data_IF_994243030111
#
_entry.id   IF_994243030111
#
_cell.length_a   1.000
_cell.length_b   1.000
_cell.length_c   1.000
_cell.angle_alpha   90.00
_cell.angle_beta   90.00
_cell.angle_gamma   90.00
#
_symmetry.space_group_name_H-M   'P 1'
#
loop_
_entity.id
_entity.type
_entity.pdbx_description
1 polymer ?
#
# COMPACT_ATOMS: atom_id res chain seq x y z
N UNK A 1 -29.86 19.46 39.38
CA UNK A 1 -29.28 18.55 38.12
C UNK A 1 -28.48 19.55 36.78
N UNK A 2 -27.41 19.14 37.11
CA UNK A 2 -26.41 19.33 36.60
C UNK A 2 -26.81 18.83 35.20
N UNK A 3 -26.69 19.58 33.92
CA UNK A 3 -26.80 18.90 32.60
C UNK A 3 -24.96 18.78 32.42
N UNK A 4 -24.85 17.72 32.36
CA UNK A 4 -23.22 17.35 32.11
C UNK A 4 -23.32 17.97 30.32
N UNK A 5 -22.41 18.72 30.09
CA UNK A 5 -22.01 19.45 28.57
C UNK A 5 -21.70 18.45 28.15
N UNK A 6 -22.52 17.49 26.85
CA UNK A 6 -21.61 16.34 26.36
C UNK A 6 -20.31 16.79 25.93
N UNK A 7 -19.35 16.05 25.87
CA UNK A 7 -18.42 16.57 25.25
C UNK A 7 -17.90 16.73 23.82
N UNK A 8 -17.82 17.88 23.12
CA UNK A 8 -17.90 18.37 21.88
C UNK A 8 -16.81 17.15 21.29
N UNK A 9 -17.25 16.66 20.47
CA UNK A 9 -16.24 16.01 19.02
C UNK A 9 -15.21 16.38 19.10
N UNK A 10 -13.89 16.49 18.96
CA UNK A 10 -12.39 16.86 18.40
C UNK A 10 -12.51 16.61 16.97
N UNK A 11 -12.60 15.73 16.69
CA UNK A 11 -12.60 15.58 15.08
C UNK A 11 -14.09 14.94 14.75
N UNK A 12 -14.36 14.60 13.65
CA UNK A 12 -15.50 13.62 12.74
C UNK A 12 -15.42 12.16 12.89
N UNK A 13 -13.85 11.80 13.41
CA UNK A 13 -13.54 10.79 13.52
C UNK A 13 -13.70 10.45 14.87
N UNK A 14 -13.88 11.17 15.94
CA UNK A 14 -14.12 11.13 17.23
C UNK A 14 -15.57 11.10 17.51
N UNK A 15 -16.73 11.68 16.66
CA UNK A 15 -17.94 11.35 16.76
C UNK A 15 -18.18 9.90 16.65
N UNK A 16 -17.33 8.97 15.59
CA UNK A 16 -17.83 7.60 15.27
C UNK A 16 -17.41 7.19 16.79
N UNK A 17 -16.56 7.03 17.29
CA UNK A 17 -15.70 6.96 18.67
C UNK A 17 -17.04 6.97 19.50
N UNK A 18 -17.53 7.87 20.26
CA UNK A 18 -18.21 8.59 20.78
C UNK A 18 -19.94 7.88 20.69
N UNK A 19 -20.58 7.70 19.63
CA UNK A 19 -21.38 6.60 18.91
C UNK A 19 -21.17 5.46 19.22
N UNK A 20 -20.16 5.00 19.18
CA UNK A 20 -19.91 3.13 19.44
C UNK A 20 -19.29 3.28 21.37
N UNK A 21 -19.19 4.45 22.10
CA UNK A 21 -19.27 4.16 23.31
C UNK A 21 -20.78 4.24 23.73
N UNK A 22 -21.24 5.24 23.64
CA UNK A 22 -22.92 5.39 23.61
C UNK A 22 -23.93 3.43 23.44
N UNK A 23 -23.30 2.89 22.78
CA UNK A 23 -24.14 2.18 22.37
C UNK A 23 -23.56 0.54 23.09
N UNK A 24 -22.10 0.66 23.61
CA UNK A 24 -21.45 -0.01 24.14
C UNK A 24 -21.87 -0.40 25.49
N UNK A 25 -22.30 0.46 26.24
CA UNK A 25 -23.20 0.24 27.34
C UNK A 25 -24.78 -0.41 27.82
N UNK A 26 -24.63 -0.24 26.20
CA UNK A 26 -26.65 -0.66 25.64
C UNK A 26 -26.48 -1.96 25.65
N UNK A 27 -25.78 -2.53 25.12
CA UNK A 27 -25.64 -4.35 24.47
C UNK A 27 -25.14 -4.92 25.55
N UNK A 28 -25.94 -5.70 25.54
CA UNK A 28 -26.19 -6.89 27.00
C UNK A 28 -25.41 -7.90 27.54
N UNK A 29 -24.83 -8.48 28.53
CA UNK A 29 -23.81 -8.81 29.28
C UNK A 29 -23.33 -9.95 28.70
N UNK A 30 -24.10 -10.51 26.82
CA UNK A 30 -24.27 -12.16 26.84
C UNK A 30 -23.15 -12.25 25.49
N UNK A 31 -22.72 -11.24 25.35
CA UNK A 31 -21.85 -11.13 24.18
C UNK A 31 -20.31 -10.84 24.29
N UNK A 32 -19.34 -11.81 23.91
CA UNK A 32 -17.91 -11.46 24.05
C UNK A 32 -17.76 -10.00 23.40
N UNK A 33 -16.34 -9.48 23.97
CA UNK A 33 -15.60 -8.01 23.35
C UNK A 33 -15.65 -8.03 21.70
N UNK A 34 -14.93 -8.97 21.42
CA UNK A 34 -15.49 -8.66 19.51
C UNK A 34 -16.41 -9.07 18.94
N UNK A 35 -17.98 -9.84 19.75
CA UNK A 35 -19.42 -9.46 19.13
C UNK A 35 -20.09 -8.63 19.53
N UNK A 36 -19.65 -7.76 20.34
CA UNK A 36 -20.25 -6.19 20.78
C UNK A 36 -19.80 -5.84 19.92
N UNK A 37 -17.76 -5.36 19.44
CA UNK A 37 -17.61 -4.37 18.33
C UNK A 37 -18.15 -4.48 17.03
N UNK A 38 -18.21 -5.99 16.60
CA UNK A 38 -19.07 -6.50 15.44
C UNK A 38 -20.25 -5.48 15.16
N UNK A 39 -21.18 -5.92 15.79
CA UNK A 39 -22.83 -5.45 16.37
C UNK A 39 -22.79 -3.69 16.72
N UNK A 40 -21.75 -3.30 17.47
CA UNK A 40 -21.81 -1.70 17.05
C UNK A 40 -21.27 -1.37 16.06
N UNK A 41 -20.25 -1.74 14.99
CA UNK A 41 -19.84 -1.37 13.98
C UNK A 41 -21.17 -1.52 12.43
N UNK A 42 -21.36 -2.70 12.62
CA UNK A 42 -23.08 -3.06 12.05
C UNK A 42 -24.09 -2.02 11.82
N UNK A 43 -24.58 -1.57 12.95
CA UNK A 43 -25.22 -0.21 13.39
C UNK A 43 -24.90 0.94 13.05
N UNK A 44 -24.15 1.64 12.08
CA UNK A 44 -23.40 2.77 12.05
C UNK A 44 -23.14 2.14 10.46
N UNK A 45 -23.59 3.37 9.88
CA UNK A 45 -23.26 4.13 8.57
C UNK A 45 -22.08 4.43 8.08
N UNK A 46 -21.51 3.77 7.03
CA UNK A 46 -20.03 4.39 6.63
C UNK A 46 -19.90 6.11 7.02
N UNK A 47 -19.08 6.74 7.67
CA UNK A 47 -19.16 8.04 7.85
C UNK A 47 -19.04 8.72 6.50
N UNK A 48 -19.43 9.58 6.51
CA UNK A 48 -19.68 10.86 5.44
C UNK A 48 -17.92 10.98 4.75
N UNK A 49 -18.07 10.35 3.55
CA UNK A 49 -16.54 10.01 3.39
C UNK A 49 -15.64 11.27 2.88
N UNK A 50 -16.61 12.27 2.64
CA UNK A 50 -15.84 13.72 2.70
C UNK A 50 -15.70 14.44 3.46
N UNK A 51 -16.01 14.58 4.46
CA UNK A 51 -15.45 15.04 5.46
C UNK A 51 -13.86 14.31 6.29
N UNK A 52 -14.05 13.06 5.75
CA UNK A 52 -12.98 11.94 7.09
C UNK A 52 -12.42 12.00 5.91
N UNK A 53 -12.29 12.15 4.35
CA UNK A 53 -10.79 11.47 3.91
C UNK A 53 -10.36 12.04 2.48
N UNK A 54 -10.57 12.85 1.98
CA UNK A 54 -11.00 14.27 1.19
C UNK A 54 -11.19 14.03 -0.35
N UNK A 55 -10.69 14.96 -1.01
CA UNK A 55 -10.96 14.90 -2.52
C UNK A 55 -10.70 13.55 -3.40
N UNK A 56 -10.89 13.46 -3.97
CA UNK A 56 -10.68 11.64 -4.58
C UNK A 56 -9.60 12.68 -5.40
N UNK A 57 -8.63 11.92 -6.12
CA UNK A 57 -7.30 12.19 -7.25
C UNK A 57 -8.08 11.22 -8.52
N UNK A 58 -8.10 11.35 -9.33
CA UNK A 58 -8.37 10.83 -10.34
C UNK A 58 -7.43 10.66 -11.82
N UNK A 59 -7.12 9.67 -12.39
CA UNK A 59 -6.18 9.77 -13.51
C UNK A 59 -6.99 8.94 -14.86
N UNK A 60 -6.44 9.65 -15.90
CA UNK A 60 -7.21 9.51 -17.00
C UNK A 60 -6.49 7.80 -17.59
N UNK A 61 -7.34 7.12 -18.49
CA UNK A 61 -6.76 5.73 -18.83
C UNK A 61 -5.47 6.26 -20.00
N UNK A 62 -5.68 7.59 -21.02
CA UNK A 62 -4.60 7.84 -21.47
C UNK A 62 -3.16 8.58 -20.73
N UNK A 63 -3.25 8.46 -19.60
CA UNK A 63 -2.15 9.21 -18.92
C UNK A 63 -1.36 8.23 -19.52
N UNK A 64 0.43 8.52 -19.33
CA UNK A 64 1.43 8.00 -19.55
C UNK A 64 1.78 7.25 -18.04
N UNK A 65 2.24 6.16 -18.05
CA UNK A 65 2.82 5.49 -17.00
C UNK A 65 3.62 6.48 -15.87
N UNK A 66 4.54 6.77 -16.54
CA UNK A 66 5.89 7.94 -16.15
C UNK A 66 5.02 9.51 -15.87
N UNK A 67 3.65 9.67 -16.20
CA UNK A 67 3.45 10.75 -15.17
C UNK A 67 2.32 10.41 -14.16
N UNK A 68 1.45 9.02 -14.42
CA UNK A 68 0.94 8.13 -13.28
C UNK A 68 1.94 7.79 -12.07
N UNK A 69 3.29 7.26 -12.19
CA UNK A 69 4.08 7.26 -11.22
C UNK A 69 4.27 8.69 -10.35
N UNK A 70 4.65 9.74 -11.01
CA UNK A 70 4.85 10.96 -10.74
C UNK A 70 3.85 11.80 -9.73
N UNK A 71 2.27 11.46 -10.54
CA UNK A 71 1.12 12.03 -9.82
C UNK A 71 0.89 11.37 -8.42
N UNK A 72 1.08 9.95 -8.67
CA UNK A 72 0.81 9.35 -7.15
C UNK A 72 1.95 9.65 -6.35
N UNK A 73 3.51 9.69 -6.39
CA UNK A 73 4.30 10.41 -5.45
C UNK A 73 4.24 11.39 -4.65
N UNK A 74 3.52 12.62 -6.00
CA UNK A 74 3.59 13.66 -5.57
C UNK A 74 2.03 13.99 -4.52
N UNK A 75 1.43 13.51 -4.57
CA UNK A 75 -0.14 13.18 -4.38
C UNK A 75 -0.08 12.08 -2.60
N UNK A 76 1.32 11.31 -2.62
CA UNK A 76 1.30 10.62 -1.54
C UNK A 76 0.47 9.68 -1.64
N UNK A 77 -0.19 8.84 -2.00
CA UNK A 77 -1.12 8.04 -2.78
C UNK A 77 -0.68 6.96 -3.24
N UNK A 78 -0.93 5.24 -2.82
CA UNK A 78 -0.67 4.18 -3.37
C UNK A 78 -1.58 4.04 -4.48
N UNK A 79 -2.64 4.26 -4.62
CA UNK A 79 -3.90 3.52 -5.61
C UNK A 79 -4.42 5.08 -6.17
N UNK A 80 -4.99 4.95 -7.28
CA UNK A 80 -5.78 6.01 -7.63
C UNK A 80 -6.79 5.32 -9.10
N UNK A 81 -7.71 5.93 -9.00
CA UNK A 81 -8.94 5.31 -9.81
C UNK A 81 -8.56 5.75 -11.14
N UNK A 82 -9.22 4.84 -12.27
CA UNK A 82 -8.61 5.07 -13.61
C UNK A 82 -9.89 5.52 -14.47
N UNK A 83 -10.31 6.55 -14.71
CA UNK A 83 -11.01 6.95 -15.67
C UNK A 83 -11.08 6.48 -17.12
N UNK A 84 -12.03 5.96 -18.12
CA UNK A 84 -12.06 5.11 -19.02
C UNK A 84 -12.39 6.67 -19.68
N UNK A 85 -11.27 6.78 -20.60
CA UNK A 85 -11.64 8.23 -21.72
C UNK A 85 -12.56 7.89 -22.66
N UNK A 86 -12.73 6.33 -23.11
CA UNK A 86 -13.77 5.83 -23.91
C UNK A 86 -14.98 6.30 -23.79
N UNK A 87 -15.18 6.45 -22.43
CA UNK A 87 -16.88 5.94 -21.54
C UNK A 87 -17.59 7.35 -21.82
N UNK A 88 -18.65 6.92 -22.51
CA UNK A 88 -19.98 7.93 -22.05
C UNK A 88 -19.78 9.34 -21.69
N UNK A 89 -20.39 10.50 -21.61
CA UNK A 89 -20.17 11.72 -21.13
C UNK A 89 -21.16 11.12 -20.01
N UNK A 90 -22.34 10.63 -19.90
CA UNK A 90 -23.13 10.39 -18.94
C UNK A 90 -23.09 8.88 -18.74
N UNK A 91 -22.54 8.21 -18.84
CA UNK A 91 -21.74 7.09 -18.43
C UNK A 91 -21.92 7.11 -16.61
N UNK A 92 -22.56 6.16 -16.11
CA UNK A 92 -22.56 5.36 -14.71
C UNK A 92 -20.98 4.97 -14.40
N UNK A 93 -21.01 4.87 -13.09
CA UNK A 93 -19.68 5.15 -12.49
C UNK A 93 -19.25 3.96 -12.74
N UNK A 94 -19.87 2.83 -13.17
CA UNK A 94 -19.24 1.23 -13.41
C UNK A 94 -18.57 1.26 -14.96
N UNK A 95 -19.21 2.60 -15.73
CA UNK A 95 -18.31 2.23 -16.74
C UNK A 95 -17.56 2.82 -17.24
N UNK A 96 -17.58 4.12 -16.50
CA UNK A 96 -16.60 5.42 -16.39
C UNK A 96 -15.35 5.16 -15.47
N UNK A 97 -14.82 3.70 -14.92
CA UNK A 97 -14.06 3.55 -14.72
C UNK A 97 -13.25 2.26 -14.67
N UNK A 98 -12.21 1.99 -15.31
CA UNK A 98 -11.73 0.72 -15.73
C UNK A 98 -11.05 0.01 -14.94
N UNK A 99 -10.74 0.26 -14.25
CA UNK A 99 -10.15 -0.07 -12.71
C UNK A 99 -9.26 0.69 -11.61
N UNK A 100 -8.72 0.64 -11.00
CA UNK A 100 -7.90 1.16 -9.72
C UNK A 100 -6.00 0.51 -10.36
N UNK A 101 -5.53 1.97 -10.82
CA UNK A 101 -4.43 1.34 -10.95
C UNK A 101 -3.61 1.60 -9.45
N UNK A 102 -2.39 0.87 -8.95
CA UNK A 102 -1.37 0.58 -7.81
C UNK A 102 -0.37 0.81 -8.18
N UNK A 103 0.61 2.00 -7.59
CA UNK A 103 1.93 2.20 -8.03
C UNK A 103 2.48 1.34 -8.26
N UNK A 104 2.46 0.08 -7.39
CA UNK A 104 3.15 -1.23 -7.11
C UNK A 104 2.92 -1.98 -8.50
N UNK A 105 1.15 -2.18 -8.63
CA UNK A 105 0.83 -2.54 -10.10
C UNK A 105 2.03 -2.21 -11.48
N UNK A 106 2.04 -0.50 -11.69
CA UNK A 106 2.95 -0.05 -12.34
C UNK A 106 4.16 -0.85 -12.55
N UNK A 107 5.05 -0.81 -11.67
CA UNK A 107 5.99 -1.09 -10.97
C UNK A 107 6.65 -2.70 -11.65
N UNK A 108 5.68 -3.09 -10.96
CA UNK A 108 5.98 -5.14 -11.27
C UNK A 108 5.42 -5.16 -12.30
N UNK A 109 4.50 -4.54 -13.02
CA UNK A 109 4.66 -4.52 -14.88
C UNK A 109 5.84 -4.16 -15.15
N UNK A 110 6.26 -2.92 -15.14
CA UNK A 110 7.87 -2.45 -15.62
C UNK A 110 9.06 -3.75 -15.66
N UNK A 111 8.97 -3.93 -14.37
CA UNK A 111 10.15 -5.29 -13.96
C UNK A 111 9.61 -6.25 -14.52
N UNK A 112 8.76 -6.86 -14.80
CA UNK A 112 8.08 -7.87 -15.55
C UNK A 112 8.45 -7.48 -17.38
N UNK A 113 8.07 -6.68 -17.73
CA UNK A 113 8.64 -6.53 -19.15
C UNK A 113 9.94 -6.48 -19.26
N UNK A 114 10.89 -5.73 -18.44
CA UNK A 114 12.32 -5.96 -18.35
C UNK A 114 12.73 -7.15 -18.46
N UNK A 115 12.31 -8.32 -17.99
CA UNK A 115 13.24 -9.77 -17.46
C UNK A 115 11.81 -10.43 -18.87
N UNK A 116 11.51 -9.80 -19.56
CA UNK A 116 11.02 -10.68 -20.78
C UNK A 116 11.98 -10.05 -21.84
N UNK A 117 12.32 -8.74 -22.21
CA UNK A 117 13.23 -8.07 -22.60
C UNK A 117 15.16 -8.54 -22.76
N UNK A 118 15.50 -9.11 -21.63
CA UNK A 118 16.89 -9.68 -21.35
C UNK A 118 16.98 -10.70 -21.93
N UNK A 119 15.93 -11.73 -22.43
CA UNK A 119 15.88 -13.00 -23.44
C UNK A 119 15.80 -12.84 -24.82
N UNK A 120 15.91 -11.59 -25.42
CA UNK A 120 16.04 -11.40 -27.04
C UNK A 120 16.39 -9.63 -27.48
N UNK A 121 16.79 -9.62 -28.45
CA UNK A 121 17.42 -8.44 -28.87
C UNK A 121 16.71 -7.30 -28.96
N UNK A 122 15.73 -7.33 -28.51
CA UNK A 122 14.68 -6.53 -28.27
C UNK A 122 14.82 -5.01 -27.06
N UNK A 123 15.70 -5.85 -26.05
CA UNK A 123 15.62 -4.15 -25.07
C UNK A 123 16.67 -3.36 -25.71
N UNK A 124 17.72 -3.56 -26.65
CA UNK A 124 18.79 -2.77 -27.31
C UNK A 124 17.77 -2.05 -28.48
N UNK A 125 16.98 -2.50 -29.18
CA UNK A 125 16.02 -2.31 -30.25
C UNK A 125 15.41 -1.29 -29.74
N UNK A 126 14.47 -1.25 -28.53
CA UNK A 126 13.34 -0.45 -27.90
C UNK A 126 13.88 0.53 -27.20
N UNK A 127 15.65 0.48 -26.67
CA UNK A 127 16.07 1.78 -26.32
C UNK A 127 16.75 2.63 -27.44
N UNK A 128 17.61 2.07 -28.46
CA UNK A 128 17.91 2.57 -29.83
C UNK A 128 16.77 2.99 -31.19
N UNK A 129 15.35 3.32 -30.95
CA UNK A 129 14.08 3.97 -30.91
C UNK A 129 14.36 3.82 -32.72
N UNK A 130 14.01 2.66 -33.23
CA UNK A 130 13.72 1.96 -34.70
C UNK A 130 12.20 2.19 -34.60
N UNK A 131 11.47 2.79 -35.11
CA UNK A 131 10.53 2.79 -35.87
C UNK A 131 9.97 1.64 -36.79
N UNK A 132 9.42 0.57 -35.89
CA UNK A 132 8.13 -0.36 -37.29
C UNK A 132 7.64 -1.36 -36.36
N UNK A 133 6.63 -1.54 -36.27
CA UNK A 133 4.97 -2.27 -36.02
C UNK A 133 5.18 -2.94 -34.98
N UNK A 134 3.92 -2.98 -34.36
CA UNK A 134 3.44 -3.38 -33.18
C UNK A 134 4.19 -3.19 -32.15
N UNK A 135 3.71 -1.85 -31.29
CA UNK A 135 4.31 -1.64 -29.58
C UNK A 135 4.53 -2.76 -28.98
N UNK A 136 5.59 -3.02 -28.26
CA UNK A 136 5.80 -4.31 -26.74
C UNK A 136 4.38 -4.34 -26.32
N UNK A 137 4.02 -3.36 -26.00
CA UNK A 137 2.41 -4.21 -25.09
C UNK A 137 1.42 -4.13 -25.54
N UNK A 138 1.34 -3.98 -27.09
CA UNK A 138 -0.34 -5.03 -27.57
C UNK A 138 0.66 -6.27 -27.69
N UNK A 139 2.13 -6.73 -27.96
CA UNK A 139 2.43 -7.59 -28.33
C UNK A 139 2.08 -8.86 -27.03
N UNK A 140 2.16 -8.13 -25.81
CA UNK A 140 2.52 -8.89 -24.41
C UNK A 140 0.95 -8.66 -24.02
N UNK A 141 0.03 -7.37 -24.62
CA UNK A 141 -1.47 -7.75 -24.15
C UNK A 141 -2.19 -9.24 -25.00
N UNK A 142 -1.70 -9.05 -26.87
CA UNK A 142 -2.10 -10.06 -27.58
C UNK A 142 -1.52 -11.59 -27.14
N UNK A 143 -0.39 -11.91 -25.89
CA UNK A 143 -0.20 -12.81 -26.07
C UNK A 143 -1.21 -13.73 -24.58
N UNK A 144 -2.02 -12.97 -24.44
CA UNK A 144 -3.33 -13.67 -23.65
C UNK A 144 -2.53 -14.85 -22.58
N UNK A 145 -2.40 -14.22 -21.56
CA UNK A 145 -1.69 -15.24 -20.37
C UNK A 145 -2.76 -15.15 -19.37
N UNK A 146 -3.46 -15.64 -18.73
CA UNK A 146 -4.78 -16.58 -17.56
C UNK A 146 -3.24 -16.58 -15.89
N UNK A 147 -3.20 -15.48 -15.02
CA UNK A 147 -1.97 -15.66 -13.78
C UNK A 147 -1.81 -17.26 -13.45
N UNK A 148 -0.56 -17.32 -14.38
CA UNK A 148 0.31 -18.36 -13.90
C UNK A 148 1.75 -18.38 -12.62
N UNK A 149 1.83 -19.02 -11.57
CA UNK A 149 2.74 -19.59 -11.03
C UNK A 149 3.92 -19.15 -11.87
N UNK A 150 3.95 -18.41 -11.08
CA UNK A 150 6.37 -18.63 -12.85
C UNK A 150 7.19 -18.74 -11.64
N UNK A 151 8.00 -19.46 -12.53
CA UNK A 151 9.25 -19.80 -12.38
C UNK A 151 10.19 -18.51 -13.27
N UNK A 152 11.11 -17.79 -12.51
CA UNK A 152 11.64 -16.89 -13.34
C UNK A 152 12.45 -17.68 -13.82
N UNK A 153 13.33 -17.12 -15.03
CA UNK A 153 14.71 -17.44 -15.56
C UNK A 153 15.51 -16.35 -14.92
N UNK A 154 16.56 -16.44 -14.45
CA UNK A 154 17.81 -15.34 -13.87
C UNK A 154 17.41 -13.73 -14.36
N UNK A 155 17.10 -13.28 -12.65
CA UNK A 155 16.91 -12.02 -12.61
C UNK A 155 18.31 -11.60 -11.75
N UNK A 156 19.38 -12.55 -11.36
CA UNK A 156 20.94 -12.45 -10.57
C UNK A 156 21.53 -11.99 -11.54
N UNK A 157 21.73 -10.97 -12.44
CA UNK A 157 22.49 -10.48 -13.55
C UNK A 157 22.00 -9.32 -13.41
N UNK A 158 23.69 -8.99 -12.63
CA UNK A 158 24.28 -7.40 -12.67
C UNK A 158 24.15 -6.34 -13.64
N UNK A 159 23.21 -6.85 -14.67
CA UNK A 159 22.99 -5.76 -15.09
C UNK A 159 21.91 -4.55 -15.22
N UNK A 160 20.36 -5.81 -14.68
CA UNK A 160 19.45 -5.45 -14.09
C UNK A 160 19.25 -4.44 -13.00
N UNK A 161 20.86 -4.54 -12.09
CA UNK A 161 20.74 -4.07 -11.00
C UNK A 161 21.14 -2.92 -10.89
N UNK A 162 22.10 -2.50 -11.94
CA UNK A 162 23.15 -1.25 -12.12
C UNK A 162 22.09 0.11 -11.95
N UNK A 163 22.93 0.88 -11.58
CA UNK A 163 22.36 2.46 -11.36
C UNK A 163 22.07 3.13 -12.87
N UNK A 164 22.34 2.62 -13.63
CA UNK A 164 22.47 3.19 -15.19
C UNK A 164 20.65 2.33 -15.63
N UNK A 165 20.59 1.12 -15.67
CA UNK A 165 19.53 0.59 -15.57
C UNK A 165 18.15 1.59 -15.65
N UNK A 166 18.05 1.72 -14.77
CA UNK A 166 16.62 2.77 -14.56
C UNK A 166 16.54 4.34 -14.62
N UNK A 167 17.67 4.68 -14.99
CA UNK A 167 17.43 5.70 -15.84
C UNK A 167 17.60 5.72 -17.76
N UNK A 168 17.96 4.67 -17.88
CA UNK A 168 17.87 4.23 -19.20
C UNK A 168 16.58 3.88 -19.78
N UNK A 169 15.66 3.01 -18.46
CA UNK A 169 14.46 2.81 -18.08
C UNK A 169 13.86 3.73 -18.32
N UNK A 170 13.73 5.16 -17.46
CA UNK A 170 13.04 5.84 -17.03
C UNK A 170 12.93 6.68 -18.91
N UNK A 171 13.96 6.48 -19.20
CA UNK A 171 14.42 7.80 -20.71
C UNK A 171 13.64 7.10 -21.58
N UNK A 172 13.64 5.85 -21.65
CA UNK A 172 13.00 5.07 -23.05
C UNK A 172 11.34 5.46 -23.30
N UNK A 173 11.52 5.57 -24.83
CA UNK A 173 10.11 5.37 -25.08
C UNK A 173 9.04 4.49 -24.80
N UNK A 174 9.34 2.87 -23.81
CA UNK A 174 8.46 2.47 -23.70
C UNK A 174 8.37 2.90 -22.41
N UNK A 175 8.57 3.31 -21.18
CA UNK A 175 8.18 3.47 -20.36
C UNK A 175 7.14 5.26 -20.35
N UNK A 176 7.97 6.32 -21.45
CA UNK A 176 7.14 7.20 -21.96
C UNK A 176 6.09 7.22 -22.30
N UNK A 177 5.65 6.11 -23.35
CA UNK A 177 4.24 5.86 -23.92
C UNK A 177 3.46 5.15 -23.76
N UNK A 178 4.35 4.37 -22.91
CA UNK A 178 2.72 3.41 -22.14
C UNK A 178 1.84 3.98 -21.26
N UNK A 179 0.68 3.78 -21.55
CA UNK A 179 -0.68 4.35 -21.13
C UNK A 179 -0.98 3.23 -19.87
N UNK A 180 -1.44 4.57 -18.87
CA UNK A 180 -2.08 3.57 -17.63
C UNK A 180 -3.48 2.39 -18.42
N UNK A 181 -4.17 2.74 -19.35
CA UNK A 181 -5.17 1.53 -19.91
C UNK A 181 -4.34 0.58 -20.73
N UNK A 182 -3.00 0.28 -21.02
CA UNK A 182 -2.42 -0.60 -21.25
C UNK A 182 -2.02 -1.45 -20.63
N UNK A 183 -1.90 -1.20 -19.24
CA UNK A 183 -1.68 -2.21 -18.33
C UNK A 183 -2.91 -2.39 -17.65
N UNK A 184 -3.74 -2.20 -17.99
CA UNK A 184 -5.79 -2.45 -17.57
C UNK A 184 -5.35 -4.42 -17.30
N UNK A 185 -6.16 -4.97 -16.46
CA UNK A 185 -6.24 -6.07 -16.10
C UNK A 185 -4.92 -6.92 -15.91
N UNK A 186 -3.77 -6.33 -16.08
CA UNK A 186 -2.75 -6.80 -15.25
C UNK A 186 -2.07 -6.85 -13.92
N UNK A 187 -1.53 -7.56 -13.05
CA UNK A 187 -1.35 -7.91 -12.10
C UNK A 187 -1.37 -6.57 -10.74
N UNK A 188 -2.31 -7.52 -10.26
CA UNK A 188 -2.73 -6.39 -8.98
C UNK A 188 -3.78 -4.69 -9.74
N UNK A 189 -4.19 -5.48 -11.29
CA UNK A 189 -5.64 -4.76 -11.53
C UNK A 189 -6.59 -5.21 -10.24
N UNK A 190 -7.64 -4.56 -9.78
CA UNK A 190 -8.78 -5.01 -8.87
C UNK A 190 -9.83 -4.76 -9.76
N UNK A 191 -10.77 -5.31 -9.57
CA UNK A 191 -12.52 -4.95 -10.05
C UNK A 191 -12.65 -4.09 -9.15
N UNK A 192 -13.61 -3.27 -9.62
CA UNK A 192 -13.97 -1.81 -8.63
C UNK A 192 -15.50 -3.01 -7.82
N UNK A 193 -14.99 -2.94 -6.37
CA UNK A 193 -15.80 -3.26 -5.28
C UNK A 193 -15.87 -1.90 -4.50
N UNK A 194 -16.93 -1.06 -4.64
CA UNK A 194 -17.28 0.35 -3.91
C UNK A 194 -18.46 0.30 -3.04
N UNK A 195 -18.25 0.28 -1.88
CA UNK A 195 -18.80 0.95 -0.89
C UNK A 195 -19.77 1.90 -1.13
N UNK A 196 -21.40 1.86 -0.43
CA UNK A 196 -22.58 2.91 -1.14
C UNK A 196 -22.56 3.68 0.42
N UNK A 197 -22.72 4.89 0.34
CA UNK A 197 -23.05 5.25 1.85
C UNK A 197 -24.05 4.81 2.82
N UNK A 198 -24.77 3.89 2.20
CA UNK A 198 -25.88 2.81 3.15
C UNK A 198 -25.02 1.55 3.57
N UNK A 199 -23.96 1.23 3.16
CA UNK A 199 -23.29 0.35 3.67
C UNK A 199 -22.91 0.82 5.30
N UNK A 200 -22.72 -0.44 5.84
CA UNK A 200 -22.62 -0.56 7.19
C UNK A 200 -20.93 -0.19 7.29
N UNK A 201 -20.07 0.54 8.49
CA UNK A 201 -19.04 0.52 9.44
C UNK A 201 -18.03 -0.51 9.38
N UNK A 202 -18.96 -1.78 9.52
CA UNK A 202 -18.21 -3.35 9.70
C UNK A 202 -18.31 -3.55 8.25
N UNK A 203 -18.56 -3.29 7.20
CA UNK A 203 -18.63 -3.96 5.99
C UNK A 203 -17.69 -3.30 5.47
N UNK A 204 -17.47 -1.81 5.79
CA UNK A 204 -15.94 -1.19 5.43
C UNK A 204 -14.78 -1.99 6.05
N UNK A 205 -14.99 -2.21 7.36
CA UNK A 205 -13.37 -2.92 8.33
C UNK A 205 -13.50 -4.09 7.29
N UNK A 206 -14.31 -5.08 6.76
CA UNK A 206 -14.63 -6.14 6.38
C UNK A 206 -13.44 -6.57 5.08
N UNK A 207 -13.90 -5.26 4.43
CA UNK A 207 -13.16 -4.91 3.72
C UNK A 207 -11.58 -5.08 3.52
N UNK A 208 -12.04 -4.36 4.04
CA UNK A 208 -10.23 -3.58 4.12
C UNK A 208 -9.17 -3.98 4.99
N UNK A 209 -9.50 -5.28 5.95
CA UNK A 209 -9.25 -6.55 6.57
C UNK A 209 -9.23 -7.86 5.65
N UNK A 210 -10.42 -8.30 6.29
CA UNK A 210 -10.62 -9.87 5.60
C UNK A 210 -10.20 -9.74 3.92
N UNK A 211 -10.79 -8.99 3.18
CA UNK A 211 -10.29 -8.99 1.31
C UNK A 211 -9.44 -8.77 1.06
N UNK A 212 -9.08 -7.55 2.41
CA UNK A 212 -7.32 -7.05 2.36
C UNK A 212 -7.20 -5.66 0.60
N UNK A 213 -8.26 -5.24 0.83
CA UNK A 213 -8.19 -3.98 0.39
C UNK A 213 -7.78 -3.16 0.62
N UNK A 214 -6.52 -2.14 0.34
CA UNK A 214 -5.82 -1.60 0.65
C UNK A 214 -6.22 0.05 0.39
N UNK A 215 -7.30 0.07 -0.18
CA UNK A 215 -8.27 1.22 -0.41
C UNK A 215 -10.05 0.74 -1.03
N UNK A 216 -10.70 1.90 -0.31
CA UNK A 216 -12.10 1.51 -1.12
C UNK A 216 -12.51 2.62 -1.51
N UNK A 217 -13.05 2.66 -2.64
CA UNK A 217 -13.94 3.90 -3.39
C UNK A 217 -15.21 4.03 -2.73
N UNK A 218 -16.26 4.75 -2.27
CA UNK A 218 -17.23 5.10 -1.85
C UNK A 218 -18.06 6.16 -3.06
N UNK A 219 -19.27 5.67 -3.40
CA UNK A 219 -19.90 6.14 -4.04
C UNK A 219 -21.48 6.44 -3.46
N UNK A 220 -21.92 7.28 -4.55
CA UNK A 220 -23.50 7.74 -4.28
C UNK A 220 -24.42 7.04 -5.39
N UNK A 221 -25.26 6.25 -4.87
CA UNK A 221 -26.19 6.10 -6.05
C UNK A 221 -26.66 6.70 -7.08
N UNK A 222 -26.42 6.62 -8.02
CA UNK A 222 -26.60 7.51 -9.62
C UNK A 222 -25.67 8.48 -9.60
N UNK A 223 -24.97 9.11 -8.86
CA UNK A 223 -23.42 9.91 -9.23
C UNK A 223 -23.06 9.56 -10.25
N UNK A 224 -21.75 9.42 -11.07
CA UNK A 224 -21.38 9.17 -11.93
C UNK A 224 -19.80 9.23 -11.79
N UNK A 225 -19.51 9.83 -10.51
CA UNK A 225 -17.92 9.97 -10.29
C UNK A 225 -17.75 8.91 -7.92
N UNK A 226 -17.18 8.71 -8.20
CA UNK A 226 -16.51 7.94 -6.96
C UNK A 226 -16.70 9.50 -6.27
N UNK A 227 -17.03 9.24 -4.99
CA UNK A 227 -16.99 10.28 -4.06
C UNK A 227 -15.51 10.48 -3.00
N UNK A 228 -15.19 9.41 -2.44
CA UNK A 228 -14.05 9.75 -1.79
C UNK A 228 -13.38 8.26 -2.05
N UNK A 229 -12.08 7.98 -1.25
CA UNK A 229 -11.60 6.35 -1.21
C UNK A 229 -11.54 6.31 0.53
N UNK A 230 -11.55 5.23 1.04
CA UNK A 230 -11.15 5.12 2.46
C UNK A 230 -9.94 3.94 2.15
N UNK A 231 -9.07 4.22 3.15
CA UNK A 231 -7.66 3.50 3.42
C UNK A 231 -7.71 2.90 4.99
N UNK A 232 -6.96 1.59 4.61
CA UNK A 232 -6.48 1.34 6.13
C UNK A 232 -5.44 1.98 7.29
N UNK A 233 -5.12 3.51 6.74
CA UNK A 233 -4.64 4.29 7.61
C UNK A 233 -5.52 5.59 8.35
N UNK A 234 -6.58 5.66 7.58
CA UNK A 234 -7.86 6.50 7.96
C UNK A 234 -8.24 5.53 8.90
N UNK A 235 -8.68 4.39 9.41
CA UNK A 235 -9.00 3.45 10.15
C UNK A 235 -8.45 3.93 11.28
N UNK A 236 -6.85 3.67 10.97
CA UNK A 236 -6.51 3.17 12.52
C UNK A 236 -5.88 4.97 13.06
N UNK A 237 -6.20 5.93 11.97
CA UNK A 237 -6.05 7.07 12.75
C UNK A 237 -7.26 7.59 13.58
N UNK A 238 -8.38 7.30 12.79
CA UNK A 238 -9.85 7.07 13.20
C UNK A 238 -9.92 6.17 14.76
N UNK A 239 -9.21 4.99 14.82
CA UNK A 239 -8.89 4.33 15.97
C UNK A 239 -8.57 5.24 17.05
N UNK A 240 -7.40 5.84 16.66
CA UNK A 240 -5.94 6.57 17.36
C UNK A 240 -6.95 7.77 18.13
N UNK A 241 -8.08 8.56 17.39
CA UNK A 241 -8.90 9.27 17.87
C UNK A 241 -10.18 9.04 19.05
N UNK A 242 -10.53 7.53 19.25
CA UNK A 242 -11.04 6.98 20.13
C UNK A 242 -10.50 6.87 21.47
N UNK A 243 -8.83 7.00 22.01
CA UNK A 243 -8.43 7.20 23.01
C UNK A 243 -8.90 7.68 23.79
N UNK A 244 -9.20 7.21 24.81
CA UNK A 244 -9.99 7.94 26.06
C UNK A 244 -11.04 7.16 26.44
N UNK A 245 -11.60 6.39 25.25
CA UNK A 245 -13.23 5.79 25.50
C UNK A 245 -13.02 4.55 26.48
N UNK A 246 -14.40 4.36 27.19
CA UNK A 246 -14.14 3.18 27.70
C UNK A 246 -13.65 1.81 26.57
N UNK A 247 -15.05 1.45 25.71
CA UNK A 247 -14.83 0.93 24.52
C UNK A 247 -13.37 0.46 24.62
N UNK A 248 -12.83 1.82 24.13
CA UNK A 248 -11.22 1.25 23.26
C UNK A 248 -10.11 1.14 24.39
N UNK A 249 -10.41 1.41 25.52
CA UNK A 249 -9.80 1.32 26.46
C UNK A 249 -9.79 0.02 26.78
N UNK A 250 -11.32 -0.49 26.83
CA UNK A 250 -11.40 -2.11 26.98
C UNK A 250 -10.56 -3.24 26.23
N UNK A 251 -9.89 -3.26 25.44
CA UNK A 251 -8.97 -4.01 24.14
C UNK A 251 -7.52 -3.22 24.14
N UNK A 252 -7.63 -1.90 23.99
CA UNK A 252 -6.32 -1.01 23.40
C UNK A 252 -5.65 -1.33 24.84
N UNK A 253 -6.05 -1.25 25.62
CA UNK A 253 -5.01 -1.63 27.16
C UNK A 253 -4.42 -2.99 26.82
N UNK A 254 -4.83 -4.04 26.63
CA UNK A 254 -4.37 -5.28 26.32
C UNK A 254 -3.32 -5.44 25.52
N UNK A 255 -2.32 -6.68 25.79
CA UNK A 255 -0.86 -6.58 25.29
C UNK A 255 -1.15 -6.97 24.08
N UNK A 256 0.16 -6.97 23.22
CA UNK A 256 -0.25 -7.49 21.97
C UNK A 256 -0.12 -9.28 21.99
N UNK A 257 0.45 -9.93 22.71
CA UNK A 257 0.78 -11.21 23.42
C UNK A 257 -0.56 -11.95 24.17
N UNK A 258 -1.72 -10.93 24.70
CA UNK A 258 -3.24 -11.47 25.18
C UNK A 258 -4.36 -11.51 23.87
N UNK A 259 -3.99 -10.70 22.73
CA UNK A 259 -5.21 -10.67 21.80
C UNK A 259 -5.09 -11.62 20.82
N UNK A 260 -4.12 -12.69 21.03
CA UNK A 260 -4.18 -14.25 20.35
C UNK A 260 -3.98 -13.72 18.37
N UNK A 261 -3.61 -11.93 18.15
CA UNK A 261 -3.28 -11.98 17.14
C UNK A 261 -2.19 -12.34 16.34
N UNK A 262 -2.61 -13.28 15.15
CA UNK A 262 -1.83 -13.63 13.91
C UNK A 262 -0.33 -13.76 13.72
N UNK A 263 0.60 -14.67 14.90
CA UNK A 263 1.97 -13.64 14.48
C UNK A 263 2.62 -14.91 13.84
N UNK A 264 2.80 -14.09 12.45
CA UNK A 264 3.78 -15.00 11.85
C UNK A 264 5.03 -15.59 12.66
N UNK A 265 5.40 -16.98 12.41
CA UNK A 265 6.86 -17.20 12.95
C UNK A 265 8.06 -16.45 12.62
N UNK A 266 9.10 -16.45 13.19
CA UNK A 266 10.24 -16.13 12.63
C UNK A 266 10.42 -16.46 11.12
N UNK A 267 10.71 -17.85 11.27
CA UNK A 267 11.80 -18.79 9.83
C UNK A 267 10.58 -18.41 8.85
N UNK A 268 9.18 -17.68 8.74
CA UNK A 268 8.28 -17.50 7.77
C UNK A 268 8.21 -15.91 8.00
N UNK A 269 9.20 -14.84 7.84
CA UNK A 269 8.75 -13.62 8.10
C UNK A 269 9.89 -13.61 6.59
N UNK A 270 9.19 -12.84 5.33
CA UNK A 270 10.15 -13.16 4.26
C UNK A 270 10.91 -11.61 4.36
N UNK A 271 12.13 -11.94 4.31
CA UNK A 271 13.27 -10.60 4.38
C UNK A 271 14.50 -10.96 3.52
N UNK A 272 15.45 -9.36 3.21
CA UNK A 272 16.47 -9.63 2.30
C UNK A 272 17.59 -9.39 3.15
N UNK A 273 18.70 -10.02 3.03
CA UNK A 273 20.02 -9.62 3.30
C UNK A 273 20.44 -8.41 3.08
N UNK A 274 21.22 -7.18 3.52
CA UNK A 274 21.76 -6.21 3.33
C UNK A 274 22.67 -5.73 1.57
N UNK A 275 23.15 -6.88 1.37
CA UNK A 275 23.97 -7.28 0.10
C UNK A 275 23.41 -7.58 -0.63
N UNK A 276 22.00 -8.08 -0.52
CA UNK A 276 21.47 -8.53 -2.11
C UNK A 276 20.86 -7.43 -2.89
N UNK A 277 20.98 -7.95 -3.84
CA UNK A 277 20.28 -6.91 -5.01
C UNK A 277 18.54 -6.42 -4.70
N UNK A 278 18.64 -5.00 -4.66
CA UNK A 278 17.59 -4.19 -4.10
C UNK A 278 16.21 -4.63 -5.17
N UNK A 279 16.11 -5.46 -6.72
CA UNK A 279 15.30 -6.18 -7.09
C UNK A 279 15.12 -7.00 -7.03
N UNK A 280 15.73 -7.91 -5.92
CA UNK A 280 15.31 -9.39 -4.92
C UNK A 280 14.33 -9.04 -4.06
N UNK A 281 14.17 -7.43 -3.37
CA UNK A 281 13.28 -7.66 -2.53
C UNK A 281 11.93 -7.12 -2.76
N UNK A 282 11.91 -6.63 -4.47
CA UNK A 282 10.65 -6.46 -4.78
C UNK A 282 9.79 -8.09 -5.14
N UNK A 283 11.29 -8.55 -5.80
CA UNK A 283 10.78 -9.91 -6.00
C UNK A 283 9.94 -11.26 -5.17
N UNK A 284 10.43 -10.79 -4.14
CA UNK A 284 10.17 -11.05 -2.98
C UNK A 284 8.35 -10.96 -2.41
N UNK A 285 8.63 -9.53 -2.52
CA UNK A 285 7.61 -8.76 -1.98
C UNK A 285 5.91 -9.55 -3.19
N UNK A 286 6.22 -9.58 -4.13
CA UNK A 286 5.53 -10.19 -5.41
C UNK A 286 4.93 -11.92 -5.14
N UNK A 287 6.48 -12.82 -4.95
CA UNK A 287 5.73 -13.87 -4.78
C UNK A 287 5.43 -14.17 -3.35
N UNK A 288 5.30 -13.94 -2.62
CA UNK A 288 4.84 -13.98 -1.48
C UNK A 288 3.38 -13.18 -1.37
N UNK A 289 3.12 -12.45 -2.09
CA UNK A 289 2.37 -11.21 -1.61
C UNK A 289 2.01 -10.46 -0.76
N UNK A 290 3.62 -10.36 -0.16
CA UNK A 290 3.74 -9.53 0.89
C UNK A 290 4.08 -7.54 0.28
N UNK A 291 3.58 -7.05 0.74
CA UNK A 291 3.88 -5.31 0.54
C UNK A 291 5.03 -4.86 0.94
N UNK A 292 6.00 -5.07 1.69
CA UNK A 292 7.61 -5.14 2.37
C UNK A 292 8.07 -6.03 2.77
N UNK A 293 9.86 -5.68 2.74
CA UNK A 293 10.20 -6.76 3.25
C UNK A 293 11.50 -6.11 4.37
N UNK A 294 11.75 -7.16 5.59
CA UNK A 294 12.38 -5.96 6.20
C UNK A 294 14.16 -6.57 5.58
N UNK A 295 14.65 -5.36 6.21
CA UNK A 295 16.30 -5.62 5.30
C UNK A 295 17.21 -5.95 6.38
N UNK A 296 17.98 -7.25 6.88
CA UNK A 296 18.96 -7.56 8.06
C UNK A 296 20.51 -7.98 7.64
N UNK A 297 20.57 -7.60 8.30
CA UNK A 297 22.07 -7.50 8.57
C UNK A 297 22.34 -8.63 8.24
N UNK A 298 24.06 -9.03 7.87
CA UNK A 298 24.28 -10.59 7.74
C UNK A 298 24.14 -11.50 8.55
N UNK A 299 23.96 -11.23 9.57
CA UNK A 299 23.71 -11.90 10.83
C UNK A 299 22.81 -12.54 10.77
N UNK A 300 21.45 -12.11 10.09
CA UNK A 300 20.09 -12.38 9.88
C UNK A 300 19.15 -11.84 10.79
N UNK A 301 19.61 -11.64 11.86
CA UNK A 301 18.92 -11.47 13.38
C UNK A 301 18.31 -10.15 13.33
N UNK A 302 18.87 -9.01 13.42
CA UNK A 302 18.75 -7.90 13.30
C UNK A 302 18.00 -7.19 12.16
N UNK A 303 16.73 -6.50 12.31
CA UNK A 303 16.49 -5.78 10.83
C UNK A 303 17.16 -4.56 11.16
N UNK A 304 18.06 -3.97 9.52
CA UNK A 304 18.62 -2.77 9.77
C UNK A 304 17.72 -1.75 8.82
N UNK A 305 17.14 -2.21 8.19
CA UNK A 305 15.89 -1.17 7.18
C UNK A 305 14.57 -1.95 7.25
N UNK A 306 13.67 -1.47 6.17
CA UNK A 306 12.35 -1.86 5.65
C UNK A 306 12.50 -1.51 4.08
N UNK A 307 12.14 -2.18 3.37
CA UNK A 307 11.56 -1.63 2.00
C UNK A 307 10.33 -2.22 1.75
N UNK A 308 9.77 -1.36 1.11
CA UNK A 308 8.22 -1.64 1.34
C UNK A 308 8.22 -1.15 -0.33
N UNK A 309 6.95 -2.03 -1.29
CA UNK A 309 6.35 -1.46 -2.68
C UNK A 309 6.35 0.07 -3.21
N UNK A 310 6.59 0.74 -2.43
CA UNK A 310 5.93 2.39 -2.97
C UNK A 310 7.85 2.91 -2.65
N UNK A 311 8.86 2.63 -2.36
CA UNK A 311 10.07 2.80 -2.47
C UNK A 311 10.65 2.66 -3.78
N UNK A 312 10.09 1.87 -4.49
CA UNK A 312 10.63 1.49 -6.16
C UNK A 312 10.27 2.83 -6.78
N UNK A 313 9.60 3.85 -6.51
CA UNK A 313 9.55 4.81 -6.53
C UNK A 313 11.03 5.90 -6.75
N UNK A 314 11.30 5.65 -6.03
CA UNK A 314 12.72 6.28 -5.74
C UNK A 314 13.75 5.95 -6.95
N UNK A 315 13.21 4.33 -7.43
CA UNK A 315 14.30 3.98 -8.83
C UNK A 315 14.20 4.64 -9.99
N UNK A 316 12.64 4.73 -9.89
CA UNK A 316 11.27 5.64 -11.19
C UNK A 316 11.92 7.17 -11.30
N UNK A 317 11.53 7.56 -10.12
CA UNK A 317 11.58 9.38 -10.20
C UNK A 317 12.66 9.72 -9.86
N UNK A 318 13.86 9.10 -9.17
CA UNK A 318 15.10 9.77 -8.68
C UNK A 318 16.42 9.26 -9.11
N UNK A 319 16.42 8.26 -10.33
CA UNK A 319 17.54 7.01 -10.51
C UNK A 319 19.04 7.67 -10.90
N UNK A 320 18.78 9.31 -10.55
CA UNK A 320 20.38 9.67 -10.53
C UNK A 320 21.14 9.93 -9.56
N UNK A 321 20.41 9.15 -8.42
CA UNK A 321 21.11 8.82 -7.24
C UNK A 321 21.63 7.59 -7.09
N UNK A 322 21.35 6.81 -7.99
CA UNK A 322 22.29 6.00 -8.01
C UNK A 322 23.27 5.38 -9.27
N UNK A 323 23.61 5.97 -9.68
CA UNK A 323 24.56 6.54 -10.75
C UNK A 323 25.92 5.42 -10.82
N UNK A 324 26.41 6.06 -9.90
CA UNK A 324 27.52 5.34 -9.25
C UNK A 324 27.48 3.69 -9.18
N UNK A 325 26.57 3.28 -8.66
CA UNK A 325 26.28 1.87 -8.48
C UNK A 325 26.67 0.77 -9.60
N UNK A 326 27.32 0.09 -9.70
CA UNK A 326 27.18 -0.82 -10.42
C UNK A 326 26.03 -1.63 -10.07
N UNK A 327 26.16 -2.00 -9.04
CA UNK A 327 24.86 -2.89 -8.64
C UNK A 327 24.13 -2.43 -7.74
N UNK A 328 23.22 -2.15 -7.14
CA UNK A 328 21.91 -1.54 -6.22
C UNK A 328 21.60 -2.90 -5.26
N UNK A 329 22.59 -2.77 -4.07
CA UNK A 329 21.90 -3.62 -2.96
C UNK A 329 20.71 -2.73 -2.21
N UNK A 330 19.83 -3.53 -1.35
CA UNK A 330 19.12 -3.41 -0.17
C UNK A 330 19.80 -2.14 0.63
N UNK A 331 21.03 -2.16 0.96
CA UNK A 331 21.81 -1.51 1.70
C UNK A 331 21.86 -0.31 1.13
N UNK A 332 22.41 -0.42 -0.46
CA UNK A 332 22.65 0.89 -1.21
C UNK A 332 21.36 1.33 -1.66
N UNK A 333 20.26 1.19 -1.38
CA UNK A 333 19.08 1.63 -1.87
C UNK A 333 18.63 2.97 -0.67
N UNK A 334 19.06 1.94 0.56
CA UNK A 334 18.17 2.72 2.14
C UNK A 334 19.18 3.82 1.92
N UNK A 335 20.69 3.48 1.68
CA UNK A 335 21.50 4.52 1.88
C UNK A 335 21.00 5.75 0.90
N UNK A 336 20.91 5.54 0.11
CA UNK A 336 20.62 6.87 -0.97
C UNK A 336 19.44 7.26 -1.20
N UNK A 337 18.03 6.75 -0.88
CA UNK A 337 16.99 7.30 -0.44
C UNK A 337 16.79 7.95 0.65
N UNK A 338 17.39 7.38 1.53
CA UNK A 338 17.77 8.35 2.91
C UNK A 338 18.62 9.70 2.61
N UNK A 339 19.59 9.69 2.64
CA UNK A 339 20.72 11.31 2.27
C UNK A 339 19.66 12.15 0.96
N UNK A 340 18.82 11.04 0.06
CA UNK A 340 18.04 12.02 -0.58
C UNK A 340 17.21 12.77 -0.27
N UNK A 341 16.62 12.21 0.54
CA UNK A 341 15.03 12.87 1.02
C UNK A 341 15.64 13.78 2.90
N UNK A 342 16.79 13.26 3.57
CA UNK A 342 17.81 14.67 4.32
C UNK A 342 17.38 15.62 3.88
N UNK A 343 17.94 15.50 2.02
CA UNK A 343 18.46 17.25 1.71
C UNK A 343 17.26 17.80 0.81
N UNK A 344 15.97 16.97 0.25
CA UNK A 344 15.10 17.38 -0.37
C UNK A 344 13.78 17.67 0.19
N UNK A 345 13.10 16.90 1.31
CA UNK A 345 12.23 16.99 2.41
C UNK A 345 13.12 16.89 3.87
N UNK A 346 12.42 17.79 4.38
CA UNK A 346 12.09 17.53 6.24
C UNK A 346 12.02 16.32 6.70
N UNK A 347 11.37 16.18 7.87
CA UNK A 347 10.88 14.79 8.39
C UNK A 347 9.96 14.68 7.28
N UNK A 348 10.53 12.75 7.22
CA UNK A 348 10.02 11.81 6.40
C UNK A 348 9.30 11.01 6.92
N UNK A 349 8.38 10.23 7.25
CA UNK A 349 8.35 8.57 7.63
C UNK A 349 9.04 7.81 7.17
N UNK A 350 9.98 7.81 5.83
CA UNK A 350 10.96 6.73 5.40
C UNK A 350 12.02 7.27 6.62
N UNK A 351 12.63 8.56 6.98
CA UNK A 351 13.48 8.87 7.69
C UNK A 351 13.90 7.84 8.90
N UNK A 352 12.31 7.42 9.74
CA UNK A 352 11.99 6.82 10.88
C UNK A 352 12.10 5.30 11.11
N UNK A 353 13.39 5.05 9.83
CA UNK A 353 13.78 3.36 9.99
C UNK A 353 12.73 2.30 10.37
N UNK A 354 12.94 1.13 10.50
CA UNK A 354 11.86 0.06 10.84
C UNK A 354 11.19 0.32 11.96
N UNK A 355 9.85 0.38 11.58
CA UNK A 355 8.85 0.54 13.02
C UNK A 355 8.90 -0.96 13.48
N UNK A 356 9.17 -0.86 15.35
CA UNK A 356 8.91 -2.05 15.78
C UNK A 356 8.22 -1.67 17.15
N UNK A 357 7.59 -3.11 17.49
CA UNK A 357 7.03 -3.08 18.88
C UNK A 357 7.64 -4.81 19.25
N UNK A 358 7.27 -4.60 21.16
CA UNK A 358 7.23 -5.85 21.71
C UNK A 358 5.85 -6.63 21.85
N UNK A 359 6.04 -7.95 22.12
CA UNK A 359 4.68 -8.65 22.54
C UNK A 359 4.31 -8.23 23.76
N UNK A 360 5.14 -7.41 24.47
CA UNK A 360 4.27 -6.76 25.52
C UNK A 360 3.95 -5.37 25.63
N UNK A 361 4.04 -4.93 24.24
CA UNK A 361 3.44 -3.35 24.09
C UNK A 361 2.00 -3.35 23.72
N UNK A 362 0.86 -2.49 24.47
CA UNK A 362 -0.45 -2.36 24.03
C UNK A 362 -0.52 -2.24 23.10
N UNK A 363 -1.96 -2.89 22.73
CA UNK A 363 -2.91 -2.65 21.01
C UNK A 363 -2.75 -0.79 21.33
N UNK A 364 -2.86 -0.07 22.17
CA UNK A 364 -3.11 1.78 22.09
C UNK A 364 -1.95 2.19 21.45
N UNK A 365 -0.37 1.34 22.39
CA UNK A 365 0.44 2.32 22.40
C UNK A 365 1.20 1.88 20.37
N UNK A 366 0.76 0.69 20.24
CA UNK A 366 1.25 0.00 18.75
C UNK A 366 0.22 1.01 17.73
N UNK A 367 -1.43 1.63 18.03
CA UNK A 367 -1.86 1.98 16.82
C UNK A 367 -1.16 3.41 17.02
N UNK A 368 -1.22 4.32 18.06
CA UNK A 368 -0.48 5.57 18.37
C UNK A 368 0.75 5.75 17.49
N UNK A 369 1.41 4.38 17.77
CA UNK A 369 3.37 4.42 16.89
C UNK A 369 2.71 4.42 15.40
N UNK A 370 1.82 3.72 14.79
CA UNK A 370 0.99 3.24 13.43
C UNK A 370 0.72 4.60 12.84
N UNK A 371 -0.21 5.57 13.69
CA UNK A 371 -0.43 6.53 13.71
C UNK A 371 0.44 7.79 13.18
N UNK A 372 0.82 7.65 14.06
CA UNK A 372 1.96 9.20 14.52
C UNK A 372 3.20 9.18 13.33
N UNK A 373 3.63 7.84 12.66
CA UNK A 373 4.67 7.56 11.98
C UNK A 373 3.70 7.21 10.65
N UNK A 374 2.62 7.58 10.34
CA UNK A 374 1.73 7.57 9.05
C UNK A 374 2.63 6.03 8.19
N UNK A 375 2.93 5.19 9.22
CA UNK A 375 3.56 4.18 8.66
C UNK A 375 2.40 2.58 8.42
N UNK A 376 2.07 1.92 7.65
CA UNK A 376 1.22 0.48 7.93
C UNK A 376 1.33 -0.44 7.95
N UNK A 377 2.69 -0.54 8.70
CA UNK A 377 3.44 -1.87 8.97
C UNK A 377 4.58 -1.91 10.20
N UNK A 378 4.54 -2.89 11.24
CA UNK A 378 5.16 -2.63 12.32
C UNK A 378 5.52 -4.41 12.70
N UNK A 379 7.16 -4.52 13.07
CA UNK A 379 7.40 -5.47 13.01
C UNK A 379 7.64 -5.74 14.77
N UNK A 380 6.96 -7.30 14.70
CA UNK A 380 7.36 -8.11 16.36
C UNK A 380 9.04 -7.99 16.68
N UNK A 381 9.78 -7.67 17.64
CA UNK A 381 11.01 -7.60 18.65
C UNK A 381 10.77 -8.53 19.72
N UNK A 382 11.94 -9.29 20.01
CA UNK A 382 12.65 -9.78 21.32
C UNK A 382 13.25 -8.66 21.67
N UNK A 383 13.46 -8.86 23.08
CA UNK A 383 13.95 -8.24 23.74
C UNK A 383 15.51 -7.20 23.70
N UNK A 384 16.21 -8.14 22.41
CA UNK A 384 17.33 -7.72 22.01
C UNK A 384 17.37 -7.05 20.50
N UNK A 385 16.07 -7.11 20.09
CA UNK A 385 15.78 -5.79 18.65
C UNK A 385 15.89 -7.28 17.51
N UNK A 386 15.89 -8.34 17.63
CA UNK A 386 15.65 -9.77 16.86
C UNK A 386 14.09 -9.65 16.25
N UNK A 387 14.01 -10.02 15.25
CA UNK A 387 12.71 -10.29 14.34
C UNK A 387 11.78 -11.36 15.06
N UNK A 388 11.05 -11.39 15.86
CA UNK A 388 9.95 -12.64 16.20
C UNK A 388 9.14 -12.55 15.29
N UNK A 389 8.37 -11.26 14.53
CA UNK A 389 7.43 -11.70 13.65
C UNK A 389 7.01 -10.19 12.96
N UNK A 390 6.17 -10.68 11.75
CA UNK A 390 5.41 -9.28 11.49
C UNK A 390 4.33 -9.12 12.07
N UNK A 391 3.43 -7.65 12.29
CA UNK A 391 2.21 -8.22 12.27
C UNK A 391 1.65 -7.42 10.50
N UNK A 392 1.69 -8.94 9.86
CA UNK A 392 1.23 -9.53 8.24
C UNK A 392 -0.45 -9.30 9.44
N UNK A 393 -1.09 -8.35 8.40
CA UNK A 393 -3.00 -8.96 8.66
C UNK A 393 -3.12 -10.24 8.31
N UNK A 394 -2.45 -11.58 8.68
CA UNK A 394 -2.82 -13.22 8.23
C UNK A 394 -3.57 -13.66 9.20
N UNK A 395 -5.25 -12.96 9.34
CA UNK A 395 -6.14 -13.91 9.00
C UNK A 395 -7.21 -12.80 8.57
#
# INVERSE_FOLDING_TARGET
>A
MVVEEGETPRSPEAKLGMQVEDLWDVQEPQLSPTEKLNACFENFTTPDPVEFFGTVVEIRSDTSLADAVKLLARHKILSVPVVDVEAAEDATWIDRYIGVVEFAGIVVWILHQSEKMEGGSAFDAALNGSDHDVGPAVAAAASGISSPRFRSMHPGSPTATCGRFFETLTSSDFYKNTKVGDISGSFRWAPFLALQKSNSFLTMLLLLSKYRMKSVPVIDLGDAKIDAVITQSAVIHMLEECAGLHWFESWGSKKLSELGLPLMKPSHIIKIDEDEPVLEAFKLMRQNGVGAVPVVANDGSKAVGNISIRDIQYLLITPGIYKEYRSITAKNFLTAVRSYLEQTQGESPLLSGILTCRRNDTLKEVIMKLDSMKIHRIYVVDETGNLEGSSHSET
#
